data_IF_904246121256
#
_entry.id   IF_904246121256
#
_cell.length_a   1.000
_cell.length_b   1.000
_cell.length_c   1.000
_cell.angle_alpha   90.00
_cell.angle_beta   90.00
_cell.angle_gamma   90.00
#
_symmetry.space_group_name_H-M   'P 1'
#
loop_
_entity.id
_entity.type
_entity.pdbx_description
1 polymer ?
#
# COMPACT_ATOMS: atom_id res chain seq x y z
N UNK A 1 -9.10 22.93 2.22
CA UNK A 1 -8.24 22.48 1.27
C UNK A 1 -6.59 22.41 0.78
N UNK A 2 -5.67 21.82 1.00
CA UNK A 2 -4.43 21.89 0.84
C UNK A 2 -4.41 22.10 -0.63
N UNK A 3 -3.22 22.69 -0.80
CA UNK A 3 -2.73 22.79 -2.45
C UNK A 3 -2.50 21.26 -2.83
N UNK A 4 -1.55 20.23 -2.86
CA UNK A 4 -1.34 19.22 -3.12
C UNK A 4 -2.62 18.44 -3.67
N UNK A 5 -3.53 18.19 -2.48
CA UNK A 5 -5.05 18.17 -2.49
C UNK A 5 -5.79 18.70 -4.25
N UNK A 6 -5.85 19.67 -4.03
CA UNK A 6 -6.51 20.69 -4.92
C UNK A 6 -6.22 19.99 -6.58
N UNK A 7 -4.75 20.43 -6.59
CA UNK A 7 -4.50 20.30 -7.70
C UNK A 7 -4.32 18.98 -8.42
N UNK A 8 -3.82 17.64 -7.10
CA UNK A 8 -4.25 16.07 -7.41
C UNK A 8 -6.07 15.71 -7.88
N UNK A 9 -6.91 16.16 -6.97
CA UNK A 9 -8.46 16.67 -7.59
C UNK A 9 -8.82 16.98 -9.00
N UNK A 10 -8.44 18.19 -9.12
CA UNK A 10 -8.70 18.56 -10.14
C UNK A 10 -8.19 18.36 -11.44
N UNK A 11 -6.58 17.85 -11.42
CA UNK A 11 -6.34 17.13 -12.55
C UNK A 11 -7.02 15.66 -12.96
N UNK A 12 -7.03 14.85 -11.75
CA UNK A 12 -8.20 13.52 -11.56
C UNK A 12 -9.25 14.78 -12.64
N UNK A 13 -9.90 15.03 -12.03
CA UNK A 13 -11.37 15.44 -13.11
C UNK A 13 -11.39 16.14 -14.22
N UNK A 14 -10.25 16.50 -14.65
CA UNK A 14 -9.77 17.12 -15.87
C UNK A 14 -9.34 15.92 -17.00
N UNK A 15 -8.80 15.07 -16.52
CA UNK A 15 -8.37 13.88 -17.37
C UNK A 15 -9.91 13.24 -17.70
N UNK A 16 -10.54 12.89 -16.94
CA UNK A 16 -11.75 12.17 -17.04
C UNK A 16 -12.82 13.07 -18.02
N UNK A 17 -12.74 14.58 -17.58
CA UNK A 17 -13.61 15.10 -19.03
C UNK A 17 -13.00 15.14 -20.19
N UNK A 18 -11.65 15.11 -20.52
CA UNK A 18 -10.67 14.66 -21.93
C UNK A 18 -11.06 13.28 -21.98
N UNK A 19 -10.91 12.28 -21.30
CA UNK A 19 -11.29 11.09 -21.71
C UNK A 19 -13.02 11.15 -22.25
N UNK A 20 -13.64 11.49 -21.27
CA UNK A 20 -15.15 11.74 -22.39
C UNK A 20 -15.51 12.48 -23.59
N UNK A 21 -14.63 13.56 -23.33
CA UNK A 21 -14.69 14.44 -24.70
C UNK A 21 -14.11 13.39 -26.02
N UNK A 22 -12.99 12.75 -25.75
CA UNK A 22 -12.45 11.96 -26.94
C UNK A 22 -13.61 10.66 -27.00
N UNK A 23 -14.01 10.05 -26.01
CA UNK A 23 -15.34 9.17 -26.60
C UNK A 23 -16.28 9.68 -27.07
N UNK A 24 -16.40 11.38 -27.46
CA UNK A 24 -17.72 12.03 -27.64
C UNK A 24 -18.78 11.73 -26.98
N UNK A 25 -18.68 11.42 -25.79
CA UNK A 25 -19.92 11.44 -24.63
C UNK A 25 -19.94 13.04 -24.27
N UNK A 26 -19.14 13.88 -24.71
CA UNK A 26 -19.63 15.72 -24.46
C UNK A 26 -19.95 16.14 -25.70
N UNK A 27 -20.18 15.26 -26.68
CA UNK A 27 -20.60 16.16 -28.26
C UNK A 27 -21.80 16.84 -28.27
N UNK A 28 -22.01 18.04 -28.64
CA UNK A 28 -22.82 18.97 -28.12
C UNK A 28 -22.97 19.93 -27.01
N UNK A 29 -22.43 19.51 -26.12
CA UNK A 29 -21.75 20.40 -25.24
C UNK A 29 -20.81 21.92 -25.52
N UNK A 30 -21.96 22.65 -25.59
CA UNK A 30 -20.67 24.13 -26.17
C UNK A 30 -20.15 24.55 -24.69
N UNK A 31 -19.60 25.77 -25.33
CA UNK A 31 -18.99 26.81 -23.86
C UNK A 31 -20.25 27.52 -23.50
N UNK A 32 -21.15 28.03 -24.22
CA UNK A 32 -22.31 28.61 -24.21
C UNK A 32 -23.18 27.66 -23.26
N UNK A 33 -23.38 26.35 -23.51
CA UNK A 33 -24.44 25.67 -22.64
C UNK A 33 -23.93 25.81 -21.03
N UNK A 34 -22.84 25.49 -20.82
CA UNK A 34 -21.69 25.64 -19.63
C UNK A 34 -21.68 26.72 -18.53
N UNK A 35 -21.77 28.18 -19.56
CA UNK A 35 -21.89 29.05 -19.09
C UNK A 35 -23.92 29.55 -18.47
N UNK A 36 -24.60 29.18 -18.94
CA UNK A 36 -25.85 29.45 -18.96
C UNK A 36 -25.97 28.07 -17.63
N UNK A 37 -25.50 27.96 -16.98
CA UNK A 37 -25.48 27.00 -15.90
C UNK A 37 -27.15 26.10 -16.15
N UNK A 38 -27.09 25.27 -17.51
CA UNK A 38 -28.76 24.40 -17.68
C UNK A 38 -28.07 23.39 -16.76
N UNK A 39 -28.96 22.92 -15.94
CA UNK A 39 -28.86 21.30 -14.99
C UNK A 39 -28.44 20.55 -15.91
N UNK A 40 -28.74 20.43 -16.68
CA UNK A 40 -29.08 19.30 -18.29
C UNK A 40 -27.58 19.10 -18.66
N UNK A 41 -27.11 20.28 -18.46
CA UNK A 41 -25.68 20.13 -19.13
C UNK A 41 -24.44 19.63 -17.83
N UNK A 42 -24.92 20.08 -17.05
CA UNK A 42 -24.24 19.88 -15.65
C UNK A 42 -24.53 18.43 -15.03
N UNK A 43 -25.29 17.79 -15.35
CA UNK A 43 -25.53 16.37 -15.16
C UNK A 43 -25.05 15.17 -16.09
N UNK A 44 -25.65 16.24 -17.28
CA UNK A 44 -24.31 15.08 -18.43
C UNK A 44 -22.79 14.89 -18.10
N UNK A 45 -22.11 16.65 -18.28
CA UNK A 45 -21.05 16.26 -17.62
C UNK A 45 -20.40 15.46 -16.61
N UNK A 46 -21.15 15.29 -15.07
CA UNK A 46 -20.72 14.91 -14.49
C UNK A 46 -21.57 13.40 -14.15
N UNK A 47 -22.50 12.99 -15.27
CA UNK A 47 -22.65 11.40 -15.90
C UNK A 47 -21.72 10.42 -15.37
N UNK A 48 -21.95 10.10 -14.28
CA UNK A 48 -20.76 8.31 -14.28
C UNK A 48 -19.79 8.97 -13.49
N UNK A 49 -19.51 10.09 -12.90
CA UNK A 49 -18.54 10.35 -12.36
C UNK A 49 -19.24 10.60 -11.00
N UNK A 50 -18.33 9.63 -9.67
CA UNK A 50 -18.31 9.84 -8.35
C UNK A 50 -17.52 10.84 -7.98
N UNK A 51 -17.63 11.83 -7.79
CA UNK A 51 -17.32 13.54 -7.32
C UNK A 51 -16.84 12.85 -5.61
N UNK A 52 -17.65 12.35 -5.31
CA UNK A 52 -17.66 12.70 -3.83
C UNK A 52 -16.26 11.53 -3.32
N UNK A 53 -16.04 10.49 -3.82
CA UNK A 53 -15.23 9.10 -3.89
C UNK A 53 -14.09 9.87 -4.83
N UNK A 54 -13.99 10.72 -5.37
CA UNK A 54 -12.55 10.86 -6.10
C UNK A 54 -11.90 12.11 -5.32
N UNK A 55 -12.71 12.91 -4.56
CA UNK A 55 -12.26 14.03 -3.74
C UNK A 55 -11.95 13.38 -2.40
N UNK A 56 -12.38 12.33 -1.42
CA UNK A 56 -11.83 11.45 -0.63
C UNK A 56 -10.89 10.50 -0.51
N UNK A 57 -10.69 9.99 -1.96
CA UNK A 57 -9.63 8.85 -2.15
C UNK A 57 -8.13 10.26 -2.42
N UNK A 58 -8.39 11.05 -3.35
CA UNK A 58 -7.43 11.72 -3.88
C UNK A 58 -7.02 12.59 -2.03
N UNK A 59 -7.84 13.40 -1.12
CA UNK A 59 -7.20 13.41 0.01
C UNK A 59 -6.49 12.42 0.73
N UNK A 60 -6.99 11.26 0.90
CA UNK A 60 -6.26 10.25 1.63
C UNK A 60 -4.98 9.87 1.05
N UNK A 61 -5.09 9.89 -0.42
CA UNK A 61 -3.77 9.66 -1.03
C UNK A 61 -2.85 10.78 -0.52
N UNK A 62 -2.78 11.75 -0.82
CA UNK A 62 -2.02 13.43 -0.41
C UNK A 62 -1.75 12.84 1.10
N UNK A 63 -2.74 13.02 2.42
CA UNK A 63 -2.73 12.98 3.72
C UNK A 63 -1.71 11.53 4.27
N UNK A 64 -2.00 10.10 3.25
CA UNK A 64 -0.86 9.25 3.69
C UNK A 64 0.10 9.57 3.29
N UNK A 65 0.76 10.36 2.24
CA UNK A 65 1.99 10.58 1.35
C UNK A 65 2.96 11.56 2.64
N UNK A 66 2.19 12.35 2.86
CA UNK A 66 2.48 13.28 4.27
C UNK A 66 3.12 12.32 5.71
N UNK A 67 2.20 11.20 5.56
CA UNK A 67 2.56 10.19 7.04
C UNK A 67 3.79 9.65 7.06
N UNK A 68 4.42 8.83 5.80
CA UNK A 68 5.49 8.62 5.74
C UNK A 68 6.80 9.84 6.56
N UNK A 69 6.91 10.51 6.45
CA UNK A 69 7.51 11.39 7.43
C UNK A 69 7.64 11.26 8.80
N UNK A 70 6.06 11.70 9.42
CA UNK A 70 6.01 11.35 10.71
C UNK A 70 6.20 10.03 11.46
N UNK A 71 5.92 8.96 10.55
CA UNK A 71 6.44 8.00 10.80
C UNK A 71 7.63 7.38 11.02
N UNK A 72 8.52 8.27 10.26
CA UNK A 72 10.27 8.02 9.78
C UNK A 72 10.41 8.66 10.65
N UNK A 73 10.32 9.65 11.45
CA UNK A 73 10.59 9.86 12.71
C UNK A 73 10.25 9.42 14.14
N UNK A 74 9.10 9.06 14.10
CA UNK A 74 8.87 7.75 14.78
C UNK A 74 9.47 6.56 14.76
N UNK A 75 9.77 6.20 13.75
CA UNK A 75 10.87 4.71 13.88
C UNK A 75 12.23 5.06 14.14
N UNK A 76 12.99 6.47 14.21
CA UNK A 76 13.81 7.00 14.59
C UNK A 76 14.00 7.28 15.78
N UNK A 77 13.37 7.47 16.59
CA UNK A 77 13.14 7.53 18.10
C UNK A 77 12.54 6.41 18.86
N UNK A 78 12.14 5.37 18.29
CA UNK A 78 12.51 4.13 18.72
C UNK A 78 13.75 3.14 18.09
N UNK A 79 14.24 3.66 17.51
CA UNK A 79 15.90 3.18 17.35
C UNK A 79 15.96 1.97 15.80
N UNK A 80 14.54 2.60 15.17
CA UNK A 80 14.46 1.69 13.82
C UNK A 80 15.38 2.72 12.81
N UNK A 81 16.36 3.19 12.65
CA UNK A 81 17.58 3.76 11.99
C UNK A 81 17.42 3.45 10.49
N UNK A 82 17.70 2.24 10.41
CA UNK A 82 17.74 1.59 8.45
C UNK A 82 16.10 1.79 7.97
N UNK A 83 15.04 1.54 8.92
CA UNK A 83 13.67 1.40 8.39
C UNK A 83 12.73 3.02 8.12
N UNK A 84 13.11 3.88 9.50
CA UNK A 84 13.25 5.33 8.99
C UNK A 84 13.69 6.07 8.12
N UNK A 85 15.23 5.81 7.40
CA UNK A 85 15.82 6.31 6.42
C UNK A 85 15.01 5.69 5.28
N UNK A 86 14.27 4.42 5.29
CA UNK A 86 13.42 3.90 3.64
C UNK A 86 12.24 4.86 4.10
N UNK A 87 12.04 5.01 5.08
CA UNK A 87 10.61 5.69 5.35
C UNK A 87 10.73 7.30 4.76
N UNK A 88 11.97 8.09 5.20
CA UNK A 88 12.34 9.06 4.90
C UNK A 88 12.49 9.51 3.04
N UNK A 89 13.05 8.14 2.68
CA UNK A 89 12.81 8.01 1.30
C UNK A 89 12.11 8.13 0.26
N UNK A 90 11.26 7.10 0.49
CA UNK A 90 9.99 6.80 0.57
C UNK A 90 8.92 8.25 0.22
N UNK A 91 8.98 9.02 1.52
CA UNK A 91 8.27 10.12 1.84
C UNK A 91 8.84 11.28 0.32
N UNK A 92 9.95 11.72 0.50
CA UNK A 92 10.84 11.83 -0.64
C UNK A 92 10.58 11.76 -1.79
N UNK A 93 10.27 10.64 -2.37
CA UNK A 93 10.27 10.24 -3.46
C UNK A 93 8.68 10.53 -3.68
N UNK A 94 7.91 10.44 -3.46
CA UNK A 94 6.07 10.45 -3.03
C UNK A 94 6.14 11.91 -3.19
N UNK A 95 6.90 12.89 -2.93
CA UNK A 95 7.15 14.53 -2.95
C UNK A 95 7.34 14.94 -3.78
N UNK A 96 8.33 14.00 -4.67
CA UNK A 96 8.77 14.15 -6.10
C UNK A 96 7.89 13.72 -7.46
N UNK A 97 7.16 12.98 -6.82
CA UNK A 97 6.13 12.65 -7.97
C UNK A 97 5.08 14.06 -7.89
N UNK A 98 4.64 14.27 -6.38
CA UNK A 98 3.62 15.44 -6.38
C UNK A 98 3.89 16.76 -6.85
N UNK A 99 5.17 17.02 -7.13
CA UNK A 99 6.10 18.26 -7.61
C UNK A 99 5.80 18.00 -9.01
N UNK A 100 6.10 17.03 -9.81
CA UNK A 100 6.33 16.57 -11.23
C UNK A 100 5.24 16.43 -12.02
N UNK A 101 4.18 16.36 -10.82
CA UNK A 101 2.72 16.49 -11.64
C UNK A 101 2.29 17.73 -11.48
N UNK A 102 2.68 18.84 -10.42
CA UNK A 102 2.36 19.68 -10.56
C UNK A 102 2.78 20.70 -11.37
N UNK A 103 3.93 20.44 -11.82
CA UNK A 103 4.96 21.29 -12.62
C UNK A 103 4.07 20.76 -14.13
N UNK A 104 3.49 19.46 -14.18
CA UNK A 104 3.12 18.47 -15.42
C UNK A 104 4.23 18.15 -15.91
N UNK A 105 5.01 17.51 -15.65
CA UNK A 105 6.07 16.88 -16.51
C UNK A 105 5.97 15.34 -16.06
N UNK A 106 4.58 14.86 -15.45
CA UNK A 106 4.37 13.44 -15.74
C UNK A 106 2.69 13.56 -15.81
N UNK A 107 2.20 12.57 -16.20
CA UNK A 107 0.77 12.75 -16.41
C UNK A 107 0.07 12.10 -15.04
N UNK A 108 -1.54 11.90 -14.73
CA UNK A 108 -1.75 11.80 -13.54
C UNK A 108 -1.60 10.22 -13.67
N UNK A 109 -1.43 9.45 -14.83
CA UNK A 109 -1.59 8.07 -14.61
C UNK A 109 0.16 7.90 -14.23
N UNK A 110 0.98 8.54 -14.83
CA UNK A 110 2.50 8.00 -14.59
C UNK A 110 2.22 8.75 -13.20
N UNK A 111 2.00 9.56 -12.52
CA UNK A 111 1.82 9.41 -11.04
C UNK A 111 1.19 8.67 -10.11
N UNK A 112 0.23 8.03 -10.04
CA UNK A 112 -0.57 7.01 -9.85
C UNK A 112 0.13 5.84 -9.95
N UNK A 113 0.74 5.36 -11.27
CA UNK A 113 1.34 4.41 -11.39
C UNK A 113 2.95 3.92 -10.93
N UNK A 114 3.71 5.55 -10.80
CA UNK A 114 4.85 5.60 -9.89
C UNK A 114 4.68 5.61 -8.62
N UNK A 115 3.58 6.22 -8.08
CA UNK A 115 3.41 5.95 -6.60
C UNK A 115 3.46 4.47 -6.58
N UNK A 116 2.70 3.87 -6.55
CA UNK A 116 2.25 2.19 -6.52
C UNK A 116 3.80 1.36 -6.81
N UNK A 117 4.68 1.82 -7.89
CA UNK A 117 6.06 1.41 -7.87
C UNK A 117 6.65 1.69 -6.60
N UNK A 118 7.08 2.98 -6.19
CA UNK A 118 7.90 3.74 -4.91
C UNK A 118 7.38 2.51 -3.89
N UNK A 119 5.98 2.29 -3.60
CA UNK A 119 5.11 1.71 -2.30
C UNK A 119 5.91 0.51 -2.47
N UNK A 120 5.78 -0.87 -3.71
CA UNK A 120 5.87 -2.04 -3.74
C UNK A 120 7.28 -2.35 -3.97
N UNK A 121 8.02 -1.02 -4.18
CA UNK A 121 9.56 -1.51 -3.57
C UNK A 121 9.91 -1.35 -2.27
N UNK A 122 9.19 0.00 -1.63
CA UNK A 122 9.85 -0.04 -0.06
C UNK A 122 8.59 -1.50 0.54
N UNK A 123 8.32 -1.81 0.01
CA UNK A 123 7.23 -3.49 0.78
C UNK A 123 8.36 -4.49 0.48
N UNK A 124 8.95 -4.29 -0.55
CA UNK A 124 10.14 -5.59 -0.49
C UNK A 124 11.39 -5.17 0.32
N UNK A 125 11.57 -4.46 1.44
CA UNK A 125 12.45 -4.38 2.48
C UNK A 125 12.02 -4.21 4.14
N UNK A 126 12.73 -4.53 5.09
CA UNK A 126 12.21 -4.29 6.39
C UNK A 126 11.07 -3.76 6.81
N UNK A 127 11.03 -2.67 6.31
CA UNK A 127 9.87 -1.66 6.66
C UNK A 127 8.40 -2.65 6.59
N UNK A 128 8.03 -3.70 5.75
CA UNK A 128 6.60 -3.97 5.79
C UNK A 128 6.63 -5.03 7.04
N UNK A 129 8.00 -5.17 7.58
CA UNK A 129 8.13 -6.30 8.67
C UNK A 129 7.15 -5.52 10.14
N UNK A 130 7.26 -4.09 9.99
CA UNK A 130 6.99 -3.17 11.17
C UNK A 130 5.68 -3.32 11.15
N UNK A 131 5.00 -3.40 12.51
CA UNK A 131 3.33 -3.37 12.63
C UNK A 131 2.54 -1.81 12.20
N UNK A 132 1.60 -2.66 11.68
CA UNK A 132 1.09 -1.51 10.66
C UNK A 132 1.02 -0.89 9.27
N UNK A 133 2.78 -1.09 8.59
CA UNK A 133 3.22 -1.05 7.58
C UNK A 133 2.38 -1.58 6.12
N UNK A 134 2.37 -3.03 6.65
CA UNK A 134 1.50 -4.14 5.67
C UNK A 134 0.31 -3.35 5.38
N UNK A 135 -0.54 -3.32 6.18
CA UNK A 135 -1.65 -2.71 6.07
C UNK A 135 -1.99 -1.40 5.42
N UNK A 136 -0.85 -0.51 5.90
CA UNK A 136 -1.01 0.93 5.30
C UNK A 136 -0.45 0.98 3.66
N UNK A 137 0.79 0.13 3.25
CA UNK A 137 0.60 -0.01 2.07
C UNK A 137 -0.23 -0.77 0.93
N UNK A 138 -0.98 -1.76 1.92
CA UNK A 138 -2.09 -2.65 0.77
C UNK A 138 -3.05 -1.29 0.68
N UNK A 139 -3.30 -0.60 1.69
CA UNK A 139 -4.43 0.70 1.83
C UNK A 139 -4.05 1.79 0.77
N UNK A 140 -2.87 1.92 0.51
CA UNK A 140 -2.16 3.17 -0.09
C UNK A 140 -2.39 2.54 -1.42
N UNK A 141 -1.77 1.59 -1.85
CA UNK A 141 -2.22 0.97 -3.17
C UNK A 141 -3.71 0.81 -3.73
N UNK A 142 -4.27 0.07 -2.84
CA UNK A 142 -5.62 0.12 -3.38
C UNK A 142 -6.63 1.45 -3.62
N UNK A 143 -5.89 2.99 -2.80
CA UNK A 143 -6.45 3.81 -3.07
C UNK A 143 -5.97 4.57 -4.35
N UNK A 144 -4.86 4.02 -4.76
CA UNK A 144 -4.18 4.55 -5.92
C UNK A 144 -4.62 3.94 -7.24
N UNK A 145 -4.81 2.78 -6.89
CA UNK A 145 -5.73 1.66 -8.72
C UNK A 145 -6.56 1.63 -8.40
N UNK A 146 -7.54 2.81 -7.31
CA UNK A 146 -8.57 3.73 -7.53
C UNK A 146 -8.86 4.20 -8.13
N UNK A 147 -7.92 5.36 -7.93
CA UNK A 147 -7.75 5.83 -8.85
C UNK A 147 -7.32 6.05 -10.56
N UNK A 148 -6.56 4.97 -10.97
CA UNK A 148 -6.13 4.56 -11.96
C UNK A 148 -8.03 3.68 -12.50
N UNK A 149 -8.85 3.50 -12.09
CA UNK A 149 -9.60 2.78 -12.25
C UNK A 149 -10.94 4.00 -12.75
N UNK A 150 -10.50 5.22 -12.44
CA UNK A 150 -11.53 5.82 -12.83
C UNK A 150 -10.97 6.74 -13.82
N UNK A 151 -9.80 6.56 -14.27
CA UNK A 151 -9.11 6.68 -15.77
C UNK A 151 -8.80 5.86 -16.54
N UNK A 152 -9.90 4.87 -16.35
CA UNK A 152 -10.24 3.54 -17.47
C UNK A 152 -9.01 2.56 -17.57
N UNK A 153 -8.00 2.44 -16.42
CA UNK A 153 -7.25 1.53 -16.14
C UNK A 153 -7.46 -0.27 -16.01
N UNK A 154 -9.11 -0.15 -15.49
CA UNK A 154 -9.94 -1.46 -15.04
C UNK A 154 -8.56 -2.94 -14.62
N UNK A 155 -8.00 -2.23 -13.15
CA UNK A 155 -6.83 -2.57 -12.61
C UNK A 155 -7.56 -3.44 -11.12
N UNK A 156 -7.44 -4.88 -11.10
CA UNK A 156 -8.48 -5.19 -9.91
C UNK A 156 -7.63 -4.79 -9.00
N UNK A 157 -8.43 -4.52 -7.27
CA UNK A 157 -7.84 -4.33 -6.41
C UNK A 157 -7.07 -5.40 -5.73
N UNK A 158 -6.17 -4.93 -4.96
CA UNK A 158 -5.26 -5.62 -4.59
C UNK A 158 -5.84 -6.47 -2.98
N UNK A 159 -6.07 -7.66 -3.08
CA UNK A 159 -6.86 -8.43 -2.05
C UNK A 159 -5.33 -9.25 -1.38
N UNK A 160 -4.88 -8.44 -0.09
CA UNK A 160 -4.19 -9.27 0.43
C UNK A 160 -4.45 -9.72 1.70
N UNK A 161 -3.92 -11.23 2.00
CA UNK A 161 -4.35 -12.02 3.15
C UNK A 161 -4.14 -10.75 4.02
N UNK A 162 -4.26 -10.62 5.53
CA UNK A 162 -4.11 -9.77 6.50
C UNK A 162 -2.93 -10.39 7.01
N UNK A 163 -1.68 -9.88 6.95
CA UNK A 163 -0.41 -10.43 7.54
C UNK A 163 -0.87 -11.19 9.02
N UNK A 164 -1.38 -10.58 9.78
CA UNK A 164 -2.42 -11.69 11.04
C UNK A 164 -2.22 -13.06 10.71
N UNK A 165 -3.28 -13.34 9.47
CA UNK A 165 -3.87 -14.42 9.18
C UNK A 165 -2.17 -15.26 8.37
N UNK A 166 -1.44 -14.80 8.10
CA UNK A 166 -0.29 -15.32 7.83
C UNK A 166 0.68 -15.67 9.27
N UNK A 167 0.98 -14.90 9.98
CA UNK A 167 1.29 -15.07 10.95
C UNK A 167 0.67 -15.75 11.91
N UNK A 168 -0.22 -15.59 11.73
CA UNK A 168 -0.99 -16.83 12.83
C UNK A 168 -0.91 -18.39 12.61
N UNK A 169 -1.15 -18.49 11.06
CA UNK A 169 -0.62 -19.96 10.39
C UNK A 169 0.05 -20.42 10.78
N UNK A 170 1.19 -19.28 10.50
CA UNK A 170 2.82 -19.81 10.72
C UNK A 170 3.24 -20.01 11.98
N UNK A 171 2.25 -19.25 13.05
CA UNK A 171 2.68 -19.78 14.40
C UNK A 171 1.68 -20.48 15.17
N UNK A 172 0.23 -20.95 14.23
CA UNK A 172 -0.53 -22.48 14.79
C UNK A 172 0.75 -23.66 14.35
N UNK A 173 1.03 -23.49 13.33
CA UNK A 173 2.01 -24.77 12.64
C UNK A 173 3.28 -24.52 13.02
N UNK A 174 3.85 -23.61 14.26
CA UNK A 174 4.70 -23.69 14.74
C UNK A 174 4.65 -24.51 16.51
N UNK A 175 3.24 -23.99 16.75
CA UNK A 175 3.14 -24.91 18.03
C UNK A 175 2.19 -25.89 17.68
N UNK A 176 1.74 -26.30 16.74
CA UNK A 176 1.69 -27.59 16.63
C UNK A 176 3.27 -28.87 16.28
N UNK A 177 4.01 -28.22 15.83
CA UNK A 177 5.45 -28.57 15.70
C UNK A 177 5.82 -29.17 16.77
N UNK A 178 6.06 -28.06 18.28
CA UNK A 178 6.22 -28.12 19.24
C UNK A 178 5.24 -28.97 20.49
N UNK A 179 4.02 -29.39 20.52
CA UNK A 179 3.36 -30.03 20.27
C UNK A 179 3.75 -31.74 20.21
N UNK A 180 3.69 -31.65 19.01
CA UNK A 180 4.42 -32.96 18.42
C UNK A 180 5.47 -33.21 19.09
N UNK A 181 6.87 -32.45 19.15
CA UNK A 181 7.93 -32.75 19.53
C UNK A 181 7.58 -33.12 21.28
N UNK A 182 6.70 -32.68 21.54
CA UNK A 182 6.39 -32.54 23.40
C UNK A 182 5.80 -34.18 23.91
N UNK A 183 5.29 -34.65 22.42
CA UNK A 183 4.04 -35.91 22.69
C UNK A 183 5.52 -37.14 22.44
N UNK A 184 6.57 -36.99 21.68
CA UNK A 184 7.52 -38.04 21.74
C UNK A 184 7.23 -38.76 22.63
N UNK A 185 7.47 -40.67 22.95
CA UNK A 185 7.55 -40.66 24.01
C UNK A 185 8.87 -40.73 24.15
N UNK A 186 8.93 -40.65 25.50
CA UNK A 186 10.88 -41.21 25.60
C UNK A 186 11.12 -41.76 25.38
N UNK A 187 12.38 -42.57 24.17
CA UNK A 187 13.24 -43.45 23.81
C UNK A 187 13.73 -44.23 25.41
N UNK A 188 13.24 -45.32 25.60
CA UNK A 188 13.27 -45.92 26.94
C UNK A 188 14.57 -46.22 26.56
N UNK A 189 15.32 -46.61 27.77
CA UNK A 189 16.60 -46.76 27.71
C UNK A 189 16.72 -48.47 27.36
N UNK A 190 17.19 -48.28 26.25
CA UNK A 190 18.17 -49.97 26.22
C UNK A 190 19.21 -50.06 26.68
N UNK A 191 18.76 -50.42 27.89
CA UNK A 191 19.99 -51.13 28.77
C UNK A 191 20.45 -52.55 28.82
N UNK A 192 21.17 -52.79 27.73
CA UNK A 192 21.96 -54.45 27.95
C UNK A 192 23.00 -54.66 28.89
N UNK A 193 23.01 -54.90 29.91
CA UNK A 193 23.42 -56.18 30.45
C UNK A 193 25.21 -56.04 30.79
N UNK A 194 25.22 -55.79 32.27
CA UNK A 194 26.01 -55.90 33.58
C UNK A 194 26.91 -57.61 32.98
N UNK A 195 27.95 -57.70 32.57
CA UNK A 195 28.65 -58.66 32.77
C UNK A 195 30.33 -58.25 33.85
N UNK A 196 30.37 -58.64 34.69
CA UNK A 196 31.81 -58.38 35.74
C UNK A 196 32.84 -58.21 35.36
N UNK A 197 34.55 -57.86 35.03
CA UNK A 197 34.89 -57.80 36.62
C UNK A 197 35.93 -57.03 36.64
N UNK A 198 36.24 -57.03 38.19
CA UNK A 198 37.64 -56.01 38.80
C UNK A 198 38.72 -56.54 38.18
N UNK A 199 39.55 -55.57 37.83
CA UNK A 199 40.69 -55.86 38.63
C UNK A 199 41.72 -54.21 38.98
N UNK A 200 42.17 -53.95 39.88
CA UNK A 200 43.11 -52.62 40.27
C UNK A 200 44.72 -52.93 39.74
N UNK A 201 45.22 -52.03 39.08
CA UNK A 201 46.29 -51.32 39.54
C UNK A 201 47.02 -50.50 39.24
N UNK A 202 47.56 -49.35 39.63
CA UNK A 202 48.20 -48.23 39.24
C UNK A 202 49.56 -48.49 38.95
N UNK A 203 50.11 -48.41 38.19
CA UNK A 203 51.64 -47.98 37.99
C UNK A 203 52.02 -46.99 36.92
#
# INVERSE_FOLDING_TARGET
>A
MEENHFVLFTQVLLNILNEKKKEGRLDGVTYKDVLKKENNVRDLIWEGIDLDQIYEVTKEICVQFKQFSSKADDLEKRGYKTEAGIARQLATDLEGKQTLLKTGDISVSDFFTGGITLIEAAEKTTLVDLRGFGKFFNDLVNRLITMLNHLGAHIPAVVREPDSAAKLTATRTNLSFFKEMMTLPNQKDDEVVHEQAQEFVVR
#
